data_IF_218584053430
#
_entry.id   IF_218584053430
#
_cell.length_a   1.000
_cell.length_b   1.000
_cell.length_c   1.000
_cell.angle_alpha   90.00
_cell.angle_beta   90.00
_cell.angle_gamma   90.00
#
_symmetry.space_group_name_H-M   'P 1'
#
loop_
_entity.id
_entity.type
_entity.pdbx_description
1 polymer ?
#
# COMPACT_ATOMS: atom_id res chain seq x y z
N UNK A 1 -68.33 -25.66 52.83
CA UNK A 1 -68.18 -24.52 51.55
C UNK A 1 -67.21 -23.59 51.73
N UNK A 2 -65.98 -23.39 51.95
CA UNK A 2 -65.42 -22.17 51.91
C UNK A 2 -64.03 -22.72 51.87
N UNK A 3 -63.51 -23.46 50.99
CA UNK A 3 -62.38 -24.18 50.51
C UNK A 3 -61.85 -23.76 48.88
N UNK A 4 -62.72 -23.39 48.45
CA UNK A 4 -62.65 -23.34 46.50
C UNK A 4 -61.65 -21.75 45.93
N UNK A 5 -62.37 -20.78 47.32
CA UNK A 5 -61.72 -19.54 46.85
C UNK A 5 -60.62 -19.03 46.85
N UNK A 6 -59.44 -19.39 47.81
CA UNK A 6 -57.88 -19.41 47.80
C UNK A 6 -57.13 -20.19 46.80
N UNK A 7 -57.71 -21.11 46.30
CA UNK A 7 -56.89 -21.91 44.96
C UNK A 7 -56.87 -21.18 44.01
N UNK A 8 -58.17 -20.68 43.72
CA UNK A 8 -58.24 -19.96 42.21
C UNK A 8 -57.21 -18.53 42.38
N UNK A 9 -57.46 -17.79 43.76
CA UNK A 9 -56.72 -16.61 43.40
C UNK A 9 -55.22 -17.07 43.40
N UNK A 10 -54.55 -17.93 44.13
CA UNK A 10 -53.13 -18.12 43.83
C UNK A 10 -52.52 -18.62 42.33
N UNK A 11 -53.57 -19.05 41.75
CA UNK A 11 -53.39 -19.99 40.59
C UNK A 11 -53.13 -18.52 39.53
N UNK A 12 -54.26 -16.73 39.81
CA UNK A 12 -54.91 -16.26 39.02
C UNK A 12 -53.35 -15.26 39.13
N UNK A 13 -52.93 -15.56 40.28
CA UNK A 13 -51.22 -14.50 41.02
C UNK A 13 -50.26 -14.91 40.40
N UNK A 14 -49.99 -16.14 39.90
CA UNK A 14 -48.80 -17.05 39.94
C UNK A 14 -48.84 -16.93 38.29
N UNK A 15 -49.88 -17.11 37.57
CA UNK A 15 -49.66 -16.29 36.03
C UNK A 15 -49.74 -15.58 35.33
N UNK A 16 -50.22 -14.25 36.70
CA UNK A 16 -49.91 -13.12 35.85
C UNK A 16 -48.37 -12.90 36.32
N UNK A 17 -47.59 -13.23 37.58
CA UNK A 17 -46.21 -13.39 37.86
C UNK A 17 -45.35 -13.75 36.74
N UNK A 18 -45.71 -15.36 36.13
CA UNK A 18 -44.67 -16.04 34.89
C UNK A 18 -45.15 -15.26 33.70
N UNK A 19 -46.48 -14.52 33.44
CA UNK A 19 -46.88 -13.80 32.23
C UNK A 19 -45.70 -11.76 32.50
N UNK A 20 -45.47 -11.84 33.43
CA UNK A 20 -44.35 -10.50 33.82
C UNK A 20 -43.06 -10.95 33.48
N UNK A 21 -42.97 -12.30 33.89
CA UNK A 21 -41.50 -12.60 33.53
C UNK A 21 -40.78 -12.50 32.18
N UNK A 22 -41.88 -13.80 31.69
CA UNK A 22 -41.54 -13.59 30.22
C UNK A 22 -41.93 -12.71 29.20
N UNK A 23 -42.18 -11.68 29.80
CA UNK A 23 -42.42 -10.30 29.26
C UNK A 23 -40.85 -9.65 28.90
N UNK A 24 -40.64 -9.41 30.95
CA UNK A 24 -39.15 -9.15 30.57
C UNK A 24 -37.86 -9.86 30.03
N UNK A 25 -38.18 -10.77 30.01
CA UNK A 25 -37.10 -11.78 29.59
C UNK A 25 -37.08 -11.90 27.58
N UNK A 26 -38.90 -11.45 27.15
CA UNK A 26 -38.55 -11.04 25.68
C UNK A 26 -38.37 -9.48 25.44
N UNK A 27 -38.64 -8.40 26.48
CA UNK A 27 -37.84 -7.08 25.86
C UNK A 27 -36.19 -7.00 26.49
N UNK A 28 -35.85 -7.73 27.30
CA UNK A 28 -34.58 -7.97 27.31
C UNK A 28 -33.35 -8.39 26.29
N UNK A 29 -34.41 -9.90 25.39
CA UNK A 29 -33.78 -10.09 23.94
C UNK A 29 -34.04 -9.23 23.25
N UNK A 30 -35.60 -8.32 22.97
CA UNK A 30 -34.97 -7.31 22.46
C UNK A 30 -34.28 -6.14 22.25
N UNK A 31 -34.46 -5.73 23.50
CA UNK A 31 -32.64 -4.49 23.47
C UNK A 31 -31.66 -5.04 23.48
N UNK A 32 -31.55 -6.31 22.99
CA UNK A 32 -30.11 -7.08 22.68
C UNK A 32 -30.15 -7.38 21.43
N UNK A 33 -31.31 -7.31 20.90
CA UNK A 33 -31.61 -7.20 19.42
C UNK A 33 -31.61 -5.51 18.73
N UNK A 34 -31.71 -5.15 19.55
CA UNK A 34 -31.56 -3.34 19.37
C UNK A 34 -30.13 -2.63 19.22
N UNK A 35 -29.34 -3.90 19.97
CA UNK A 35 -27.95 -3.44 20.11
C UNK A 35 -27.18 -3.95 18.80
N UNK A 36 -27.33 -4.96 18.45
CA UNK A 36 -27.24 -5.10 17.35
C UNK A 36 -27.72 -4.43 16.01
N UNK A 37 -28.24 -3.83 16.06
CA UNK A 37 -28.42 -2.70 14.95
C UNK A 37 -27.14 -1.86 14.75
N UNK A 38 -26.84 -1.97 14.24
CA UNK A 38 -25.19 -1.96 13.25
C UNK A 38 -25.76 -0.56 12.91
N UNK A 39 -24.90 0.71 13.33
CA UNK A 39 -26.05 1.89 13.16
C UNK A 39 -26.01 2.07 11.54
N UNK A 40 -26.67 1.87 10.74
CA UNK A 40 -26.74 2.41 9.39
C UNK A 40 -25.64 3.53 8.91
N UNK A 41 -24.12 2.73 8.31
CA UNK A 41 -23.51 4.41 8.23
C UNK A 41 -23.99 5.09 7.29
N UNK A 42 -24.20 6.43 7.20
CA UNK A 42 -24.93 7.22 6.44
C UNK A 42 -23.82 7.41 5.35
N UNK A 43 -24.76 7.05 4.23
CA UNK A 43 -23.27 6.61 2.89
C UNK A 43 -22.97 8.49 2.56
N UNK A 44 -22.35 8.91 3.39
CA UNK A 44 -22.08 10.22 2.87
C UNK A 44 -21.49 10.47 1.01
N UNK A 45 -22.19 11.14 0.81
CA UNK A 45 -22.16 11.46 -0.56
C UNK A 45 -20.55 11.90 -1.07
N UNK A 46 -20.82 10.81 -2.33
CA UNK A 46 -19.47 10.67 -3.09
C UNK A 46 -18.16 11.86 -3.29
N UNK A 47 -18.74 13.11 -2.77
CA UNK A 47 -18.44 14.11 -3.06
C UNK A 47 -17.69 14.80 -1.63
N UNK A 48 -17.95 14.38 -1.17
CA UNK A 48 -17.79 14.33 0.53
C UNK A 48 -16.77 13.11 0.82
N UNK A 49 -16.79 12.03 0.42
CA UNK A 49 -15.64 11.33 0.48
C UNK A 49 -14.52 11.24 -0.01
N UNK A 50 -14.85 11.50 -1.48
CA UNK A 50 -13.62 11.83 -2.10
C UNK A 50 -12.73 13.15 -1.70
N UNK A 51 -13.76 14.14 -1.42
CA UNK A 51 -12.72 15.40 -0.96
C UNK A 51 -12.09 15.35 0.57
N UNK A 52 -12.56 14.64 1.26
CA UNK A 52 -11.76 13.94 2.23
C UNK A 52 -11.10 12.76 2.33
N UNK A 53 -10.53 12.36 0.75
CA UNK A 53 -9.78 11.51 0.38
C UNK A 53 -8.16 12.48 0.08
N UNK A 54 -8.71 13.25 -1.03
CA UNK A 54 -8.15 13.99 -1.62
C UNK A 54 -7.23 15.33 -0.87
N UNK A 55 -8.71 16.18 0.14
CA UNK A 55 -7.59 17.28 0.53
C UNK A 55 -6.68 16.84 1.38
N UNK A 56 -6.15 16.26 2.02
CA UNK A 56 -4.56 15.88 2.97
C UNK A 56 -3.98 15.84 1.86
N UNK A 57 -4.01 15.44 0.98
CA UNK A 57 -3.21 15.20 -0.28
C UNK A 57 -2.58 15.80 -1.09
N UNK A 58 -3.90 17.10 -1.40
CA UNK A 58 -3.30 18.42 -1.85
C UNK A 58 -2.75 19.35 -0.62
N UNK A 59 -2.96 19.40 0.69
CA UNK A 59 -2.45 20.09 1.88
C UNK A 59 -0.78 19.68 1.63
N UNK A 60 -0.76 18.56 2.03
CA UNK A 60 0.87 17.73 1.96
C UNK A 60 1.61 18.40 0.88
N UNK A 61 1.18 18.14 -0.33
CA UNK A 61 1.74 19.05 -1.47
C UNK A 61 1.82 20.43 -1.30
N UNK A 62 0.71 21.25 -1.01
CA UNK A 62 0.85 22.94 -0.67
C UNK A 62 1.90 23.24 0.48
N UNK A 63 1.80 22.31 1.18
CA UNK A 63 2.92 22.53 2.56
C UNK A 63 4.46 22.25 1.97
N UNK A 64 4.48 21.33 1.20
CA UNK A 64 5.92 21.03 0.15
C UNK A 64 6.51 22.21 -0.69
N UNK A 65 5.48 22.59 -1.18
CA UNK A 65 5.67 23.53 -2.11
C UNK A 65 5.99 24.99 -1.67
N UNK A 66 5.51 25.79 -0.22
CA UNK A 66 5.50 26.59 0.75
C UNK A 66 6.81 25.89 1.24
N UNK A 67 7.15 25.21 1.78
CA UNK A 67 8.36 25.05 2.09
C UNK A 67 9.36 25.54 1.55
N UNK A 68 9.23 24.57 0.16
CA UNK A 68 10.40 24.91 -0.85
C UNK A 68 10.47 26.34 -1.01
N UNK A 69 9.34 27.33 -1.46
CA UNK A 69 9.14 28.58 -1.83
C UNK A 69 9.93 29.39 -0.78
N UNK A 70 9.79 29.02 0.81
CA UNK A 70 9.78 29.64 1.77
C UNK A 70 11.90 29.81 2.09
N UNK A 71 12.17 28.67 1.25
CA UNK A 71 13.66 27.95 1.27
C UNK A 71 14.60 28.80 0.09
N UNK A 72 13.40 29.06 -0.92
CA UNK A 72 14.07 30.09 -1.95
C UNK A 72 13.76 31.39 -1.66
N UNK A 73 13.05 31.83 -0.30
CA UNK A 73 12.64 33.22 -0.07
C UNK A 73 14.20 33.92 1.10
N UNK A 74 14.41 32.88 1.63
CA UNK A 74 15.40 32.84 2.37
C UNK A 74 16.53 33.61 2.20
N UNK A 75 17.01 33.13 0.79
CA UNK A 75 18.22 33.99 0.26
C UNK A 75 19.38 32.69 0.16
N UNK A 76 19.30 31.75 0.92
CA UNK A 76 20.13 30.67 1.41
C UNK A 76 21.17 30.19 0.66
N UNK A 77 20.40 29.78 -1.13
CA UNK A 77 21.52 29.14 -2.12
C UNK A 77 20.61 30.75 -3.59
N UNK A 78 21.87 31.22 -4.01
CA UNK A 78 21.31 31.96 -5.12
C UNK A 78 19.93 31.09 -5.85
N UNK A 79 19.39 32.14 -7.15
CA UNK A 79 18.28 31.17 -7.74
C UNK A 79 18.62 30.47 -8.72
N UNK A 80 20.09 30.74 -8.85
CA UNK A 80 20.79 29.66 -10.19
C UNK A 80 21.10 28.53 -9.91
N UNK A 81 21.06 28.35 -8.08
CA UNK A 81 21.69 26.93 -7.79
C UNK A 81 20.47 26.29 -6.93
N UNK A 82 19.23 27.30 -7.25
CA UNK A 82 17.72 26.80 -6.03
C UNK A 82 16.44 27.89 -6.82
N UNK A 83 16.00 27.48 -8.16
CA UNK A 83 15.03 27.70 -8.84
C UNK A 83 14.01 27.52 -7.99
N UNK A 84 13.60 28.56 -7.55
CA UNK A 84 11.63 28.66 -7.03
C UNK A 84 10.87 27.18 -8.28
N UNK A 85 9.88 27.12 -6.86
CA UNK A 85 8.99 25.70 -7.42
C UNK A 85 8.13 26.40 -8.74
N UNK A 86 7.81 28.10 -9.12
CA UNK A 86 7.00 28.37 -10.05
C UNK A 86 8.08 27.88 -11.36
N UNK A 87 9.35 28.47 -11.22
CA UNK A 87 9.98 27.78 -12.84
C UNK A 87 10.15 26.89 -13.04
N UNK A 88 10.18 26.06 -11.94
CA UNK A 88 10.54 24.35 -12.17
C UNK A 88 8.99 23.78 -12.74
N UNK A 89 8.07 23.93 -12.23
CA UNK A 89 6.91 23.47 -12.87
C UNK A 89 6.27 24.09 -14.38
N UNK A 90 6.91 25.81 -14.64
CA UNK A 90 6.66 25.90 -15.79
C UNK A 90 7.78 25.42 -16.63
N UNK A 91 8.80 25.22 -16.55
CA UNK A 91 9.97 24.49 -17.19
C UNK A 91 9.16 22.94 -17.65
N UNK A 92 8.55 22.06 -16.59
CA UNK A 92 7.66 21.13 -16.59
C UNK A 92 6.94 20.75 -17.29
N UNK A 93 6.50 22.05 -17.18
CA UNK A 93 4.70 22.10 -18.65
C UNK A 93 5.47 22.65 -19.91
N UNK A 94 6.29 23.41 -19.59
CA UNK A 94 7.19 23.36 -21.51
C UNK A 94 7.21 22.06 -22.01
N UNK A 95 7.94 21.66 -21.61
CA UNK A 95 8.92 20.12 -22.06
C UNK A 95 7.57 19.52 -21.91
N UNK A 96 6.30 19.04 -21.47
CA UNK A 96 5.24 18.21 -21.69
C UNK A 96 4.90 18.69 -23.21
N UNK A 97 5.18 19.58 -23.93
CA UNK A 97 4.77 19.96 -25.29
C UNK A 97 5.91 19.62 -26.19
N UNK A 98 7.14 19.25 -25.69
CA UNK A 98 8.07 18.42 -26.90
C UNK A 98 8.19 16.64 -27.10
N UNK A 99 8.32 16.46 -28.41
CA UNK A 99 8.18 15.42 -28.74
C UNK A 99 9.23 14.61 -27.76
N UNK A 100 10.29 15.14 -27.80
CA UNK A 100 11.74 14.94 -26.91
C UNK A 100 11.45 14.11 -25.77
N UNK A 101 10.22 14.61 -25.01
CA UNK A 101 10.02 14.29 -23.78
C UNK A 101 9.31 13.16 -23.93
N UNK A 102 8.33 13.09 -24.68
CA UNK A 102 7.29 11.71 -24.32
C UNK A 102 8.39 10.60 -25.30
N UNK A 103 9.32 10.33 -25.94
CA UNK A 103 10.44 9.76 -26.51
C UNK A 103 10.93 8.87 -25.47
N UNK A 104 11.48 9.88 -24.81
CA UNK A 104 12.36 9.40 -23.66
C UNK A 104 11.52 9.16 -22.50
N UNK A 105 10.19 9.70 -21.96
CA UNK A 105 9.44 8.97 -20.94
C UNK A 105 8.66 7.40 -21.75
N UNK A 106 8.72 7.35 -22.61
CA UNK A 106 7.94 6.07 -22.97
C UNK A 106 9.32 5.07 -23.64
N UNK A 107 10.52 5.43 -23.24
CA UNK A 107 11.80 4.47 -23.58
C UNK A 107 12.14 4.04 -22.20
N UNK A 108 12.25 4.82 -20.90
CA UNK A 108 12.51 4.41 -19.90
C UNK A 108 11.23 3.51 -19.26
N UNK A 109 9.72 3.94 -19.66
CA UNK A 109 8.65 3.08 -19.29
C UNK A 109 8.80 2.16 -19.81
N UNK A 110 9.31 1.42 -20.91
CA UNK A 110 9.27 -0.21 -21.71
C UNK A 110 10.79 -0.01 -21.59
N UNK A 111 11.71 0.14 -21.38
CA UNK A 111 12.93 -0.38 -20.49
C UNK A 111 12.64 -0.45 -18.72
N UNK A 112 11.68 0.06 -17.64
CA UNK A 112 11.04 -0.15 -16.51
C UNK A 112 10.42 -1.70 -16.54
N UNK A 113 9.45 -1.89 -17.81
CA UNK A 113 8.42 -2.73 -18.05
C UNK A 113 9.56 -3.87 -17.92
N UNK A 114 9.95 -4.25 -19.23
CA UNK A 114 11.08 -5.24 -19.52
C UNK A 114 11.76 -5.30 -18.72
N UNK A 115 12.46 -4.39 -17.02
CA UNK A 115 13.59 -5.09 -16.41
C UNK A 115 12.53 -5.73 -15.45
N UNK A 116 11.55 -5.33 -15.08
CA UNK A 116 10.59 -5.98 -14.14
C UNK A 116 10.08 -6.74 -14.60
N UNK A 117 9.50 -7.09 -15.64
CA UNK A 117 8.68 -8.03 -15.63
C UNK A 117 10.13 -9.60 -15.96
N UNK A 118 10.82 -9.66 -16.05
CA UNK A 118 12.28 -10.55 -16.18
C UNK A 118 12.30 -10.73 -14.86
N UNK A 119 12.70 -9.55 -13.82
CA UNK A 119 12.88 -9.52 -12.11
C UNK A 119 11.53 -10.41 -11.72
N UNK A 120 10.27 -10.17 -12.22
CA UNK A 120 9.03 -10.76 -11.52
C UNK A 120 9.59 -12.41 -11.71
N UNK A 121 9.75 -12.55 -13.36
CA UNK A 121 10.06 -14.38 -13.71
C UNK A 121 10.82 -15.44 -12.84
N UNK A 122 12.14 -14.19 -12.91
CA UNK A 122 13.31 -14.57 -11.70
C UNK A 122 13.06 -14.73 -10.30
N UNK A 123 12.44 -13.65 -9.84
CA UNK A 123 11.89 -13.67 -8.86
C UNK A 123 10.95 -14.96 -7.90
N UNK A 124 9.49 -15.05 -9.10
CA UNK A 124 8.95 -15.93 -8.39
C UNK A 124 9.52 -17.21 -8.76
N UNK A 125 10.39 -17.70 -9.57
CA UNK A 125 11.17 -18.84 -10.01
C UNK A 125 12.14 -19.09 -8.81
N UNK A 126 12.79 -18.16 -8.25
CA UNK A 126 13.57 -18.63 -6.79
C UNK A 126 12.73 -18.43 -5.90
N UNK A 127 11.50 -17.41 -5.66
CA UNK A 127 10.99 -17.70 -4.45
C UNK A 127 10.56 -19.29 -4.45
N UNK A 128 9.55 -20.30 -5.79
CA UNK A 128 8.74 -20.68 -5.81
C UNK A 128 10.01 -22.16 -5.29
N UNK A 129 11.18 -22.26 -5.65
CA UNK A 129 11.97 -23.25 -5.50
C UNK A 129 12.07 -23.01 -3.80
N UNK A 130 12.90 -21.93 -3.49
CA UNK A 130 13.17 -21.66 -2.59
C UNK A 130 11.82 -22.39 -1.35
N UNK A 131 10.37 -21.32 -1.46
CA UNK A 131 9.96 -22.42 -0.88
C UNK A 131 9.46 -23.71 -0.54
N UNK A 132 9.88 -24.27 -1.47
CA UNK A 132 9.46 -25.75 -1.55
C UNK A 132 10.87 -27.04 -1.18
N UNK A 133 11.99 -26.29 -0.47
CA UNK A 133 13.16 -27.07 0.17
C UNK A 133 14.08 -26.14 1.21
N UNK A 134 13.68 -26.58 2.20
CA UNK A 134 14.49 -26.51 3.64
C UNK A 134 15.68 -25.48 3.36
N UNK A 135 16.52 -26.73 2.63
CA UNK A 135 18.08 -26.69 2.75
C UNK A 135 18.10 -25.00 1.71
N UNK A 136 16.90 -24.72 0.25
CA UNK A 136 17.39 -23.88 0.04
C UNK A 136 17.08 -22.60 0.70
N UNK A 137 15.91 -23.06 1.52
CA UNK A 137 15.16 -21.67 2.39
C UNK A 137 16.95 -21.00 3.25
N UNK A 138 17.38 -22.31 3.94
CA UNK A 138 17.89 -21.88 4.43
C UNK A 138 19.72 -21.10 4.14
N UNK A 139 19.89 -21.63 3.08
CA UNK A 139 21.10 -20.85 2.25
C UNK A 139 20.56 -19.86 0.98
N UNK A 140 19.48 -19.42 0.94
CA UNK A 140 19.64 -18.57 0.37
C UNK A 140 18.82 -17.42 0.69
N UNK A 141 17.76 -18.20 1.23
CA UNK A 141 16.72 -16.92 1.77
C UNK A 141 17.53 -15.80 2.99
N UNK A 142 18.78 -15.98 3.31
CA UNK A 142 19.37 -15.19 3.94
C UNK A 142 20.13 -14.21 2.89
N UNK A 143 20.86 -14.64 1.70
CA UNK A 143 21.53 -14.29 0.36
C UNK A 143 20.20 -13.00 0.10
N UNK A 144 19.14 -13.64 -0.46
CA UNK A 144 18.22 -12.54 -0.77
C UNK A 144 17.94 -11.49 -0.30
N UNK A 145 18.00 -12.01 1.21
CA UNK A 145 17.48 -10.85 2.58
C UNK A 145 18.86 -9.78 2.46
N UNK A 146 20.05 -9.80 2.33
CA UNK A 146 21.50 -9.25 1.61
C UNK A 146 21.61 -8.48 0.83
N UNK A 147 21.23 -9.29 -0.20
CA UNK A 147 20.90 -8.56 -1.73
C UNK A 147 19.91 -7.19 -1.40
N UNK A 148 18.84 -7.47 -0.85
CA UNK A 148 18.15 -6.19 -0.83
C UNK A 148 18.42 -5.19 0.53
N UNK A 149 19.27 -5.10 1.59
CA UNK A 149 19.61 -4.47 2.18
C UNK A 149 20.93 -3.66 1.13
N UNK A 150 22.03 -4.07 0.19
CA UNK A 150 22.54 -3.18 -0.33
C UNK A 150 21.88 -2.27 -1.65
N UNK A 151 22.23 -0.76 -1.46
CA UNK A 151 21.95 -0.06 -2.19
C UNK A 151 22.09 -0.16 -3.71
N UNK A 152 21.18 -0.51 -4.76
CA UNK A 152 21.32 -0.81 -6.20
C UNK A 152 22.83 -0.54 -7.00
N UNK A 153 22.93 0.89 -6.49
CA UNK A 153 23.91 2.04 -7.15
C UNK A 153 24.98 1.15 -6.80
N UNK A 154 25.17 0.60 -6.02
CA UNK A 154 26.88 -0.52 -6.03
C UNK A 154 27.12 -1.34 -6.83
N UNK A 155 26.44 -1.81 -7.26
CA UNK A 155 26.22 -3.22 -8.45
C UNK A 155 26.41 -1.99 -9.78
N UNK A 156 26.57 -1.04 -10.08
CA UNK A 156 26.52 -0.56 -11.23
C UNK A 156 28.34 -0.52 -11.57
N UNK A 157 28.89 -0.27 -11.02
CA UNK A 157 30.82 -0.71 -11.26
C UNK A 157 30.78 -2.20 -11.81
N UNK A 158 30.37 -3.15 -11.04
CA UNK A 158 30.36 -4.57 -12.06
C UNK A 158 29.52 -4.88 -12.83
N UNK A 159 28.28 -3.98 -13.09
CA UNK A 159 27.35 -4.19 -14.47
C UNK A 159 28.48 -4.04 -15.52
N UNK A 160 29.17 -2.30 -15.45
CA UNK A 160 29.48 -2.02 -16.62
C UNK A 160 30.69 -2.83 -16.90
N UNK A 161 31.49 -3.08 -16.05
CA UNK A 161 32.44 -4.39 -16.26
C UNK A 161 32.41 -5.71 -16.79
N UNK A 162 31.16 -5.83 -16.45
CA UNK A 162 30.61 -6.77 -17.65
C UNK A 162 30.09 -6.86 -18.40
N UNK A 163 29.46 -5.55 -18.73
CA UNK A 163 28.15 -5.33 -19.96
C UNK A 163 28.80 -4.22 -20.31
N UNK A 164 29.54 -3.37 -20.52
CA UNK A 164 30.19 -1.57 -20.55
C UNK A 164 28.81 -0.96 -20.44
N UNK A 165 29.09 0.22 -21.22
CA UNK A 165 27.73 0.98 -21.00
C UNK A 165 26.70 0.72 -21.79
N UNK A 166 26.04 0.00 -21.70
CA UNK A 166 24.94 -0.49 -22.23
C UNK A 166 23.54 -0.75 -21.65
N UNK A 167 22.47 -0.91 -22.49
CA UNK A 167 21.44 -1.95 -21.91
C UNK A 167 21.12 -2.77 -21.00
N UNK A 168 22.35 -3.92 -21.42
CA UNK A 168 22.25 -4.77 -20.29
C UNK A 168 22.60 -4.38 -19.04
N UNK A 169 23.42 -3.61 -18.56
CA UNK A 169 24.26 -3.13 -17.49
C UNK A 169 22.94 -2.42 -16.64
N UNK A 170 21.98 -1.38 -17.13
CA UNK A 170 21.28 -1.57 -16.56
C UNK A 170 19.94 -2.26 -16.21
N UNK A 171 19.65 -3.09 -17.09
CA UNK A 171 18.68 -4.34 -16.81
C UNK A 171 19.20 -5.24 -15.66
N UNK A 172 20.79 -5.56 -16.03
CA UNK A 172 21.39 -6.61 -14.97
C UNK A 172 20.89 -5.92 -13.33
N UNK A 173 20.95 -4.57 -13.25
CA UNK A 173 20.76 -3.87 -12.04
C UNK A 173 19.34 -4.06 -11.55
N UNK A 174 18.69 -3.71 -12.40
CA UNK A 174 17.10 -3.83 -12.53
C UNK A 174 16.73 -4.82 -11.95
N UNK A 175 17.00 -6.07 -12.70
CA UNK A 175 16.85 -7.11 -12.29
C UNK A 175 17.12 -7.87 -10.55
N UNK A 176 18.14 -7.84 -10.48
CA UNK A 176 19.00 -7.78 -9.59
C UNK A 176 18.27 -6.56 -8.20
N UNK A 177 18.04 -5.80 -8.33
CA UNK A 177 17.55 -5.08 -7.08
C UNK A 177 15.90 -5.01 -7.27
N UNK A 178 15.19 -5.85 -8.10
CA UNK A 178 13.70 -6.15 -7.92
C UNK A 178 13.37 -7.37 -7.71
N UNK A 179 13.96 -8.39 -8.25
CA UNK A 179 14.49 -10.06 -8.37
C UNK A 179 13.81 -10.59 -6.55
N UNK A 180 14.89 -10.38 -5.85
CA UNK A 180 14.87 -10.76 -4.25
C UNK A 180 13.31 -10.12 -3.75
N UNK A 181 13.14 -8.75 -4.10
CA UNK A 181 11.90 -8.58 -2.93
C UNK A 181 10.61 -9.34 -3.72
N UNK A 182 10.54 -9.78 -5.42
CA UNK A 182 9.57 -10.40 -5.53
C UNK A 182 9.13 -12.01 -4.96
N UNK A 183 10.82 -12.80 -5.02
CA UNK A 183 11.18 -13.78 -4.24
C UNK A 183 10.27 -13.64 -2.64
N UNK A 184 10.65 -13.22 -2.24
CA UNK A 184 10.74 -12.63 -0.63
C UNK A 184 9.22 -12.39 -0.66
N UNK A 185 8.46 -11.98 -1.38
CA UNK A 185 6.89 -12.01 -1.52
C UNK A 185 6.49 -13.57 -1.83
N UNK A 186 6.80 -14.04 -2.55
CA UNK A 186 6.56 -15.77 -3.09
C UNK A 186 6.44 -16.28 -2.06
N UNK A 187 8.24 -16.36 -0.97
CA UNK A 187 8.48 -17.25 0.11
C UNK A 187 7.43 -16.98 0.78
N UNK A 188 7.83 -15.88 1.50
CA UNK A 188 6.73 -15.13 2.51
C UNK A 188 4.86 -15.47 2.44
N UNK A 189 4.80 -15.40 1.04
CA UNK A 189 2.86 -15.70 0.44
C UNK A 189 3.20 -17.61 1.02
N UNK A 190 3.77 -17.80 0.56
CA UNK A 190 3.52 -19.63 0.71
C UNK A 190 3.81 -19.89 2.27
N UNK A 191 4.62 -19.54 3.02
CA UNK A 191 4.81 -19.74 4.18
C UNK A 191 3.91 -19.34 5.56
N UNK A 192 2.76 -18.12 4.97
CA UNK A 192 1.95 -17.76 5.65
C UNK A 192 0.73 -18.48 5.44
N UNK A 193 0.47 -19.20 4.50
CA UNK A 193 -0.57 -20.08 4.52
C UNK A 193 -1.19 -20.76 5.83
N UNK A 194 -2.21 -20.42 5.99
CA UNK A 194 -2.83 -21.24 6.90
C UNK A 194 -3.06 -22.88 7.64
N UNK A 195 -2.03 -23.61 8.07
CA UNK A 195 -2.20 -24.86 8.18
C UNK A 195 -3.86 -25.59 7.87
N UNK A 196 -4.62 -24.86 8.38
CA UNK A 196 -5.93 -24.83 8.16
C UNK A 196 -6.37 -25.25 7.14
N UNK A 197 -6.31 -24.32 6.17
CA UNK A 197 -6.61 -24.12 4.23
C UNK A 197 -5.77 -25.16 3.92
N UNK A 198 -5.03 -25.46 4.07
CA UNK A 198 -4.14 -26.58 3.77
C UNK A 198 -4.45 -28.26 3.71
N UNK A 199 -5.03 -28.32 5.22
CA UNK A 199 -5.84 -29.86 6.04
C UNK A 199 -6.99 -29.54 5.30
N UNK A 200 -7.66 -28.63 4.97
CA UNK A 200 -9.26 -28.88 4.47
C UNK A 200 -9.06 -28.98 2.96
N UNK A 201 -8.21 -28.36 1.73
CA UNK A 201 -7.71 -28.80 0.58
C UNK A 201 -7.70 -30.15 0.61
N UNK A 202 -6.95 -31.01 1.75
CA UNK A 202 -6.59 -32.01 1.35
C UNK A 202 -7.57 -33.30 1.85
N UNK A 203 -8.46 -33.18 2.78
CA UNK A 203 -9.98 -33.66 3.34
C UNK A 203 -10.66 -33.84 1.64
N UNK A 204 -10.61 -32.35 1.28
CA UNK A 204 -11.48 -32.33 -0.37
C UNK A 204 -10.25 -33.11 -1.55
N UNK A 205 -9.73 -33.62 -0.79
CA UNK A 205 -8.58 -34.25 -2.20
C UNK A 205 -7.71 -33.85 -2.95
N UNK A 206 -7.70 -32.70 -2.66
CA UNK A 206 -6.54 -31.52 -3.60
C UNK A 206 -5.38 -32.30 -3.37
N UNK A 207 -4.27 -32.51 -3.86
CA UNK A 207 -3.13 -33.19 -3.88
C UNK A 207 -1.57 -32.65 -4.89
N UNK A 208 -0.78 -32.31 -4.45
CA UNK A 208 0.34 -32.27 -5.32
C UNK A 208 0.21 -30.86 -5.76
N UNK A 209 0.04 -30.39 -6.95
CA UNK A 209 -0.33 -29.45 -7.90
C UNK A 209 -1.45 -28.55 -7.81
N UNK A 210 -2.53 -29.78 -7.58
CA UNK A 210 -4.31 -28.53 -7.44
C UNK A 210 -4.35 -28.18 -5.86
N UNK A 211 -3.26 -28.81 -5.23
CA UNK A 211 -3.51 -27.96 -3.73
C UNK A 211 -2.41 -26.82 -4.21
N UNK A 212 -1.75 -26.86 -4.21
CA UNK A 212 -0.66 -25.32 -4.61
C UNK A 212 -1.64 -24.80 -5.78
N UNK A 213 -2.28 -24.78 -6.65
CA UNK A 213 -3.27 -23.89 -8.10
C UNK A 213 -4.62 -23.93 -7.02
N UNK A 214 -5.05 -24.41 -6.61
CA UNK A 214 -6.70 -23.94 -5.68
C UNK A 214 -6.44 -23.61 -4.62
N UNK A 215 -5.12 -23.77 -3.45
CA UNK A 215 -5.17 -23.57 -2.07
C UNK A 215 -4.19 -22.87 -2.12
N UNK A 216 -3.07 -23.17 -2.09
CA UNK A 216 -2.30 -22.32 -1.58
C UNK A 216 -1.53 -21.10 -2.39
N UNK A 217 -1.85 -20.64 -3.83
CA UNK A 217 -1.81 -19.78 -4.68
C UNK A 217 -2.44 -18.68 -4.29
N UNK A 218 -3.90 -19.13 -4.17
CA UNK A 218 -4.57 -17.91 -3.79
C UNK A 218 -4.63 -17.33 -2.64
N UNK A 219 -4.74 -18.44 -1.67
CA UNK A 219 -4.17 -17.90 -0.39
C UNK A 219 -3.16 -17.01 -0.14
N UNK A 220 -1.76 -17.41 -0.58
CA UNK A 220 -0.23 -16.60 -1.11
C UNK A 220 -0.34 -15.17 -1.71
N UNK A 221 -1.47 -14.80 -2.47
CA UNK A 221 -1.58 -13.68 -3.26
C UNK A 221 -1.81 -12.61 -3.06
N UNK A 222 -2.25 -12.26 -1.69
CA UNK A 222 -2.10 -10.63 -0.94
C UNK A 222 -0.52 -10.68 -0.60
N UNK A 223 0.27 -11.77 -0.32
CA UNK A 223 1.86 -11.96 0.18
C UNK A 223 2.68 -11.10 -1.14
N UNK A 224 2.37 -12.18 -2.54
CA UNK A 224 2.85 -11.80 -3.69
C UNK A 224 2.63 -10.76 -4.21
N UNK A 225 1.37 -10.15 -4.56
CA UNK A 225 1.40 -9.20 -4.50
C UNK A 225 1.78 -7.21 -3.53
N UNK A 226 2.15 -7.76 -2.45
CA UNK A 226 2.88 -7.11 -1.67
C UNK A 226 4.96 -6.88 -1.92
N UNK A 227 5.02 -8.22 -2.26
CA UNK A 227 5.99 -8.51 -2.91
C UNK A 227 6.63 -7.67 -4.29
N UNK A 228 5.37 -7.85 -5.55
CA UNK A 228 5.60 -7.43 -6.58
C UNK A 228 5.60 -5.94 -6.54
N UNK A 229 4.48 -5.55 -5.72
CA UNK A 229 4.84 -4.29 -5.21
C UNK A 229 6.03 -3.72 -5.14
N UNK A 230 6.30 -3.89 -4.05
CA UNK A 230 8.14 -3.70 -3.48
C UNK A 230 9.11 -3.62 -4.16
N UNK A 231 8.56 -4.94 -5.50
CA UNK A 231 9.82 -5.18 -6.80
C UNK A 231 9.98 -4.25 -7.30
N UNK A 232 8.62 -3.63 -8.32
CA UNK A 232 8.53 -2.61 -8.45
C UNK A 232 9.27 -1.45 -8.20
N UNK A 233 8.84 -0.64 -7.07
CA UNK A 233 9.64 0.28 -5.87
C UNK A 233 11.29 0.22 -6.46
N UNK A 234 11.74 -1.17 -5.82
CA UNK A 234 13.38 -1.68 -6.51
C UNK A 234 13.18 -1.17 -8.16
N UNK A 235 12.56 -1.81 -9.04
CA UNK A 235 12.93 -1.69 -10.16
C UNK A 235 13.72 -0.07 -10.25
N UNK A 236 12.00 0.61 -10.22
CA UNK A 236 12.53 2.35 -10.68
C UNK A 236 13.23 2.80 -9.71
N UNK A 237 14.30 2.88 -8.77
CA UNK A 237 15.40 3.66 -7.85
C UNK A 237 16.25 2.61 -8.60
N UNK A 238 16.66 1.71 -8.93
CA UNK A 238 17.61 0.98 -9.89
C UNK A 238 17.92 1.44 -11.15
N UNK A 239 16.36 1.54 -11.85
CA UNK A 239 16.58 2.08 -13.15
C UNK A 239 17.51 3.80 -13.37
N UNK A 240 16.34 4.54 -12.23
CA UNK A 240 17.25 5.84 -12.27
C UNK A 240 18.55 6.30 -12.12
N UNK A 241 18.37 5.34 -11.07
CA UNK A 241 20.05 5.37 -10.74
C UNK A 241 21.21 4.69 -12.40
N UNK A 242 20.28 3.82 -13.03
CA UNK A 242 21.08 3.19 -14.34
C UNK A 242 20.75 4.02 -15.34
N UNK A 243 19.72 4.60 -15.72
CA UNK A 243 19.83 5.86 -16.52
C UNK A 243 20.51 7.21 -16.49
N UNK A 244 21.34 7.30 -15.04
CA UNK A 244 21.71 8.68 -14.67
C UNK A 244 23.50 7.87 -15.06
N UNK A 245 23.84 6.99 -14.59
CA UNK A 245 25.29 6.21 -13.92
C UNK A 245 25.46 5.53 -16.05
N UNK A 246 24.67 5.44 -17.04
CA UNK A 246 25.28 4.61 -17.73
C UNK A 246 24.36 5.38 -19.32
N UNK A 247 24.81 6.06 -19.30
CA UNK A 247 24.15 6.91 -20.77
C UNK A 247 24.40 5.94 -22.20
N UNK A 248 23.14 5.28 -22.66
CA UNK A 248 23.35 4.50 -23.98
C UNK A 248 23.34 6.10 -24.96
N UNK A 249 24.25 6.13 -26.12
CA UNK A 249 24.13 6.96 -27.55
C UNK A 249 22.85 6.27 -27.96
N UNK A 250 22.19 7.73 -28.87
CA UNK A 250 20.90 7.45 -29.40
C UNK A 250 19.76 7.20 -28.93
N UNK A 251 19.57 7.02 -27.70
CA UNK A 251 18.35 6.24 -26.53
C UNK A 251 18.11 7.83 -25.23
N UNK A 252 17.57 8.55 -25.83
CA UNK A 252 17.12 9.20 -24.73
C UNK A 252 16.27 8.79 -23.57
N UNK A 253 16.29 9.76 -22.92
CA UNK A 253 15.68 8.80 -21.63
C UNK A 253 15.66 9.68 -20.09
N UNK A 254 14.55 9.77 -19.59
CA UNK A 254 14.06 10.74 -18.38
C UNK A 254 15.49 10.91 -17.20
N UNK A 255 16.23 9.70 -16.87
CA UNK A 255 17.36 10.00 -16.36
C UNK A 255 18.61 10.73 -17.09
N UNK A 256 18.95 10.57 -18.70
CA UNK A 256 19.85 10.87 -19.25
C UNK A 256 19.69 11.82 -19.23
N UNK A 257 18.21 12.72 -19.36
CA UNK A 257 18.15 14.07 -19.15
C UNK A 257 18.43 14.87 -18.02
N UNK A 258 17.99 13.85 -16.99
CA UNK A 258 18.71 14.73 -15.58
C UNK A 258 20.12 14.46 -15.91
N UNK A 259 20.69 13.91 -16.03
CA UNK A 259 22.30 13.76 -16.01
C UNK A 259 22.75 15.23 -16.93
N UNK A 260 22.10 15.45 -17.93
CA UNK A 260 22.51 16.59 -19.32
C UNK A 260 22.36 17.41 -18.83
N UNK A 261 21.05 17.89 -18.07
CA UNK A 261 21.10 18.93 -17.54
C UNK A 261 21.56 19.29 -16.23
N UNK A 262 22.36 18.60 -15.35
CA UNK A 262 23.02 18.77 -14.38
C UNK A 262 24.87 19.18 -14.95
N UNK A 263 24.97 18.25 -16.07
CA UNK A 263 26.08 18.59 -16.51
C UNK A 263 26.20 19.51 -17.31
N UNK A 264 25.02 20.22 -17.84
CA UNK A 264 25.13 21.71 -18.75
C UNK A 264 24.42 22.59 -17.34
N UNK A 265 24.73 22.84 -16.02
CA UNK A 265 24.75 23.29 -14.80
C UNK A 265 22.98 24.03 -15.17
N UNK A 266 21.98 23.31 -15.90
CA UNK A 266 21.00 24.06 -16.01
C UNK A 266 20.11 23.13 -14.79
N UNK A 267 19.53 24.19 -13.78
CA UNK A 267 19.20 23.79 -12.76
C UNK A 267 18.08 23.60 -12.68
N UNK A 268 17.14 24.15 -13.39
CA UNK A 268 15.77 24.61 -13.58
C UNK A 268 15.67 23.07 -14.33
N UNK A 269 15.87 22.69 -15.42
CA UNK A 269 16.12 21.40 -16.18
C UNK A 269 16.19 20.13 -15.16
N UNK A 270 17.14 20.14 -14.63
CA UNK A 270 17.66 19.46 -13.07
C UNK A 270 16.15 19.32 -12.48
N UNK A 271 15.47 20.11 -11.83
CA UNK A 271 13.97 19.81 -11.02
C UNK A 271 12.92 19.76 -12.03
N UNK A 272 12.96 20.21 -13.15
CA UNK A 272 12.03 19.32 -14.26
C UNK A 272 11.82 18.07 -14.42
N UNK A 273 13.44 17.23 -14.34
CA UNK A 273 13.07 16.11 -14.70
C UNK A 273 13.03 15.13 -13.21
N UNK A 274 13.44 15.92 -12.26
CA UNK A 274 13.25 15.66 -10.84
C UNK A 274 11.90 14.99 -10.65
N UNK A 275 11.11 16.13 -11.14
CA UNK A 275 9.37 16.04 -11.29
C UNK A 275 8.62 14.96 -11.85
N UNK A 276 9.04 14.95 -12.49
CA UNK A 276 8.97 13.76 -13.88
C UNK A 276 9.30 12.57 -13.22
N UNK A 277 10.45 12.37 -12.80
CA UNK A 277 10.65 11.50 -12.16
C UNK A 277 9.68 10.73 -10.77
N UNK A 278 9.34 11.92 -10.29
CA UNK A 278 8.43 12.05 -8.80
C UNK A 278 7.14 11.59 -9.52
N UNK A 279 6.48 12.50 -10.05
CA UNK A 279 5.17 12.23 -11.07
C UNK A 279 4.92 10.73 -11.57
N UNK A 280 5.98 10.28 -12.05
CA UNK A 280 6.08 8.72 -12.70
C UNK A 280 5.88 7.76 -11.65
N UNK A 281 6.68 8.00 -10.68
CA UNK A 281 6.89 7.24 -9.94
C UNK A 281 5.18 7.07 -8.76
N UNK A 282 4.49 8.08 -8.86
CA UNK A 282 3.53 8.56 -7.79
C UNK A 282 2.77 7.54 -8.66
N UNK A 283 2.38 7.93 -9.92
CA UNK A 283 1.31 7.35 -10.95
C UNK A 283 1.29 5.95 -10.67
N UNK A 284 2.45 5.05 -10.90
CA UNK A 284 2.62 3.95 -11.27
C UNK A 284 2.19 3.26 -9.48
N UNK A 285 2.58 4.03 -8.60
CA UNK A 285 2.15 3.55 -7.38
C UNK A 285 0.96 3.63 -6.95
N UNK A 286 -0.05 4.88 -7.55
CA UNK A 286 -1.25 4.49 -7.54
C UNK A 286 -1.94 3.30 -8.03
N UNK A 287 -1.18 3.37 -9.55
CA UNK A 287 -1.77 1.84 -10.55
C UNK A 287 -1.85 0.99 -9.76
N UNK A 288 -0.44 0.37 -8.63
CA UNK A 288 -0.53 -0.58 -7.98
C UNK A 288 -1.86 -0.82 -6.52
N UNK A 289 -1.46 0.01 -5.97
CA UNK A 289 -2.37 0.63 -4.71
C UNK A 289 -4.06 0.06 -5.22
N UNK A 290 -4.24 0.42 -6.76
CA UNK A 290 -5.57 0.29 -6.66
C UNK A 290 -5.70 -0.98 -7.55
N UNK A 291 -5.00 -1.58 -7.70
CA UNK A 291 -5.00 -3.33 -7.46
C UNK A 291 -5.07 -4.28 -6.80
N UNK A 292 -4.37 -3.33 -5.90
CA UNK A 292 -4.28 -4.27 -4.82
C UNK A 292 -5.55 -4.28 -4.03
N UNK A 293 -6.30 -2.64 -3.96
CA UNK A 293 -7.57 -2.44 -3.15
C UNK A 293 -8.92 -2.98 -4.15
N UNK A 294 -8.52 -3.11 -5.39
CA UNK A 294 -9.67 -4.07 -5.89
C UNK A 294 -9.87 -5.70 -6.10
N UNK A 295 -8.53 -6.35 -5.81
CA UNK A 295 -8.40 -7.77 -5.02
C UNK A 295 -8.77 -7.79 -4.00
N UNK A 296 -8.41 -6.97 -2.93
CA UNK A 296 -9.19 -7.30 -1.57
C UNK A 296 -10.46 -6.93 -1.23
N UNK A 297 -11.25 -6.20 -2.80
CA UNK A 297 -12.45 -5.56 -2.43
C UNK A 297 -13.04 -7.15 -2.63
N UNK A 298 -12.49 -7.40 -4.07
CA UNK A 298 -13.43 -8.97 -4.67
C UNK A 298 -13.36 -10.32 -3.68
N UNK A 299 -12.18 -10.49 -2.94
CA UNK A 299 -11.70 -11.60 -1.76
C UNK A 299 -12.43 -11.11 -0.69
N UNK A 300 -13.54 -10.48 -0.34
CA UNK A 300 -13.71 -9.59 1.08
C UNK A 300 -12.87 -9.71 1.83
N UNK A 301 -11.34 -9.34 2.03
CA UNK A 301 -10.23 -8.83 2.54
C UNK A 301 -10.65 -7.43 2.98
N UNK A 302 -11.40 -7.03 2.48
CA UNK A 302 -11.51 -5.32 3.59
C UNK A 302 -12.46 -5.84 4.40
N UNK A 303 -11.95 -5.50 5.88
CA UNK A 303 -12.71 -5.69 6.94
C UNK A 303 -12.97 -4.04 6.72
N UNK A 304 -14.54 -4.30 6.74
CA UNK A 304 -15.28 -2.65 7.17
C UNK A 304 -14.93 -2.32 8.64
N UNK A 305 -14.29 -3.23 9.30
CA UNK A 305 -13.85 -2.50 10.41
C UNK A 305 -13.34 -1.64 10.91
N UNK A 306 -12.10 -0.96 9.84
CA UNK A 306 -11.38 0.16 9.81
C UNK A 306 -12.69 1.69 9.79
N UNK A 307 -13.67 1.83 9.39
CA UNK A 307 -14.71 2.25 9.46
C UNK A 307 -15.23 2.23 10.76
N UNK A 308 -15.35 1.56 11.67
CA UNK A 308 -16.27 0.98 12.77
C UNK A 308 -15.16 1.36 13.83
N UNK A 309 -13.85 1.35 13.75
CA UNK A 309 -12.99 1.42 15.45
C UNK A 309 -12.72 3.10 14.97
N UNK A 310 -12.77 3.78 14.05
CA UNK A 310 -12.56 4.88 13.78
C UNK A 310 -13.75 5.96 14.57
N UNK A 311 -15.05 5.50 14.02
CA UNK A 311 -16.10 6.07 14.62
C UNK A 311 -16.12 5.44 16.06
N UNK A 312 -15.74 4.78 16.76
CA UNK A 312 -16.19 4.12 17.92
C UNK A 312 -14.65 4.72 18.57
N UNK A 313 -13.66 5.74 18.12
CA UNK A 313 -13.04 6.28 18.57
C UNK A 313 -13.05 7.85 18.36
N UNK A 314 -14.31 8.15 17.77
CA UNK A 314 -14.56 9.63 17.69
C UNK A 314 -15.88 9.69 18.42
N UNK A 315 -16.58 8.65 19.30
CA UNK A 315 -17.35 8.58 19.96
C UNK A 315 -17.01 8.86 21.50
N UNK A 316 -16.18 8.06 21.62
CA UNK A 316 -15.05 7.72 22.84
C UNK A 316 -14.87 9.24 23.20
N UNK A 317 -14.32 10.15 22.80
CA UNK A 317 -13.75 11.24 22.53
C UNK A 317 -14.51 12.48 23.09
N UNK A 318 -16.13 12.21 22.65
CA UNK A 318 -16.97 13.05 22.70
C UNK A 318 -18.05 12.80 24.20
N UNK A 319 -17.61 11.71 24.85
CA UNK A 319 -18.26 11.14 25.82
C UNK A 319 -17.56 11.83 27.22
N UNK A 320 -16.73 12.08 27.25
CA UNK A 320 -15.23 13.08 27.96
C UNK A 320 -15.27 13.82 27.91
N UNK A 321 -15.99 14.74 27.49
CA UNK A 321 -15.99 15.95 27.49
C UNK A 321 -17.18 16.85 27.68
N UNK A 322 -18.47 15.83 27.67
CA UNK A 322 -19.58 16.48 28.57
C UNK A 322 -19.69 15.93 29.93
N UNK A 323 -18.85 14.99 30.73
CA UNK A 323 -19.02 14.62 32.33
C UNK A 323 -18.61 15.79 33.21
N UNK A 324 -18.67 17.21 32.63
CA UNK A 324 -18.41 18.35 33.97
C UNK A 324 -19.37 17.95 35.01
N UNK A 325 -18.23 17.91 36.05
CA UNK A 325 -18.05 17.50 37.68
C UNK A 325 -19.13 19.18 38.32
N UNK A 326 -20.46 18.51 38.41
CA UNK A 326 -20.92 20.31 39.10
C UNK A 326 -20.01 20.14 40.94
N UNK A 327 -19.83 21.25 40.81
CA UNK A 327 -18.97 21.28 42.54
C UNK A 327 -20.29 21.45 43.60
N UNK A 328 -19.92 20.19 44.24
CA UNK A 328 -21.38 19.99 45.62
C UNK A 328 -20.61 21.25 46.68
N UNK A 329 -21.08 22.40 46.41
CA UNK A 329 -21.49 23.40 47.31
C UNK A 329 -22.27 22.62 48.73
N UNK A 330 -21.42 22.47 49.89
CA UNK A 330 -21.63 21.99 51.07
C UNK A 330 -21.60 23.55 51.89
N UNK A 331 -22.72 23.55 52.14
CA UNK A 331 -23.21 24.89 53.59
C UNK A 331 -23.39 23.68 54.76
N UNK A 332 -22.82 23.88 55.68
CA UNK A 332 -22.63 23.16 57.51
C UNK A 332 -21.45 23.69 58.03
#
# INVERSE_FOLDING_TARGET
MATDSHTSTQLRTRSTALDAETGLEVDAALAGLDALDIPTAQRRPLAARTWAATWPKIGALALFLLLWQIVVWSGWKPSYVLPGPGKALSEFGSRLGTHHFWDALARTLVRALEGYALAVVIGVVVGVAVSRSTILRTAVGSFITALQTMPSIVWFPLAILLFKLSESAIMFVVVLGAAPSVANGVIYGVDYVPPLLVRVGRSMGARGFSLYRYVVAPAALPSVLAGLKQGWAFCWRSLMAGELLVIVPGHPSVGADLQNSRELLDTVGVMASMITIFVVGVLVDAAFNTADQRMRVRRGLVAEGTSAVRAARGSRGRGLAGAGVDPVVGSG
#
